data_IF_419731859022
#
_entry.id   IF_419731859022
#
_cell.length_a   1.000
_cell.length_b   1.000
_cell.length_c   1.000
_cell.angle_alpha   90.00
_cell.angle_beta   90.00
_cell.angle_gamma   90.00
#
_symmetry.space_group_name_H-M   'P 1'
#
loop_
_entity.id
_entity.type
_entity.pdbx_description
1 polymer ?
#
# COMPACT_ATOMS: atom_id res chain seq x y z
N UNK A 1 30.86 -37.26 -22.45
CA UNK A 1 31.06 -37.08 -21.37
C UNK A 1 32.41 -36.67 -21.40
N UNK A 2 32.64 -35.03 -21.57
CA UNK A 2 34.33 -34.47 -21.74
C UNK A 2 35.10 -34.21 -19.98
N UNK A 3 36.37 -34.63 -19.90
CA UNK A 3 36.61 -34.44 -18.59
C UNK A 3 38.00 -34.22 -18.65
N UNK A 4 37.87 -32.99 -18.18
CA UNK A 4 39.37 -31.58 -17.77
C UNK A 4 40.10 -32.53 -16.66
N UNK A 5 41.33 -32.82 -17.39
CA UNK A 5 42.90 -33.15 -17.33
C UNK A 5 43.63 -31.93 -16.90
N UNK A 6 44.01 -32.18 -15.64
CA UNK A 6 45.39 -31.33 -15.14
C UNK A 6 46.64 -31.74 -15.12
N UNK A 7 47.65 -31.17 -16.42
CA UNK A 7 48.66 -31.96 -17.19
C UNK A 7 49.49 -31.52 -15.93
N UNK A 8 49.67 -31.09 -15.21
CA UNK A 8 50.77 -31.02 -13.46
C UNK A 8 50.85 -32.14 -12.91
N UNK A 9 49.82 -32.83 -12.68
CA UNK A 9 49.52 -34.16 -12.26
C UNK A 9 49.49 -34.84 -12.38
N UNK A 10 49.64 -36.50 -11.80
CA UNK A 10 49.32 -37.40 -12.12
C UNK A 10 48.28 -38.28 -12.83
N UNK A 11 48.47 -39.30 -13.41
CA UNK A 11 47.09 -39.46 -13.89
C UNK A 11 46.03 -40.16 -12.57
N UNK A 12 46.77 -40.88 -11.53
CA UNK A 12 46.08 -41.47 -10.53
C UNK A 12 45.25 -39.92 -9.81
N UNK A 13 46.54 -39.08 -9.15
CA UNK A 13 45.72 -37.60 -8.91
C UNK A 13 45.23 -37.51 -9.29
N UNK A 14 44.64 -36.69 -10.49
CA UNK A 14 43.04 -36.45 -11.66
C UNK A 14 42.17 -37.85 -11.61
N UNK A 15 42.58 -39.20 -11.40
CA UNK A 15 41.56 -40.08 -11.38
C UNK A 15 40.82 -39.76 -10.01
N UNK A 16 42.18 -39.94 -8.91
CA UNK A 16 41.56 -39.99 -7.33
C UNK A 16 40.64 -38.46 -7.12
N UNK A 17 40.58 -37.44 -7.98
CA UNK A 17 40.05 -36.32 -7.43
C UNK A 17 38.53 -36.20 -8.42
N UNK A 18 38.39 -36.74 -9.27
CA UNK A 18 37.08 -37.17 -9.50
C UNK A 18 36.31 -38.36 -9.13
N UNK A 19 37.13 -39.33 -8.58
CA UNK A 19 36.44 -40.09 -7.29
C UNK A 19 35.94 -39.81 -5.72
N UNK A 20 36.68 -38.82 -5.43
CA UNK A 20 36.53 -38.02 -4.59
C UNK A 20 35.54 -37.25 -4.43
N UNK A 21 35.19 -36.42 -5.71
CA UNK A 21 34.20 -35.82 -6.10
C UNK A 21 32.84 -36.74 -6.48
N UNK A 22 32.60 -37.85 -7.08
CA UNK A 22 31.92 -38.51 -6.78
C UNK A 22 31.50 -39.35 -5.49
N UNK A 23 32.45 -39.17 -4.93
CA UNK A 23 31.87 -40.06 -3.50
C UNK A 23 31.37 -38.82 -2.80
N UNK A 24 31.72 -37.60 -2.67
CA UNK A 24 31.00 -37.26 -2.23
C UNK A 24 29.78 -36.26 -2.68
N UNK A 25 29.64 -36.48 -4.09
CA UNK A 25 28.11 -36.04 -4.17
C UNK A 25 26.88 -37.41 -4.14
N UNK A 26 28.05 -38.64 -4.00
CA UNK A 26 26.88 -39.95 -3.92
C UNK A 26 26.57 -39.74 -1.89
N UNK A 27 27.33 -39.23 -1.56
CA UNK A 27 26.83 -38.98 0.07
C UNK A 27 26.01 -37.41 0.46
N UNK A 28 25.94 -37.31 -0.40
CA UNK A 28 24.88 -35.58 -0.50
C UNK A 28 23.34 -36.33 -1.12
N UNK A 29 23.37 -37.30 -1.66
CA UNK A 29 22.21 -38.05 -2.67
C UNK A 29 20.87 -37.87 -1.10
N UNK A 30 21.88 -38.68 -0.30
CA UNK A 30 20.53 -39.22 0.52
C UNK A 30 19.60 -37.73 1.29
N UNK A 31 20.44 -37.12 1.65
CA UNK A 31 20.04 -35.33 2.39
C UNK A 31 18.75 -35.02 1.55
N UNK A 32 19.76 -35.03 0.37
CA UNK A 32 18.88 -33.94 -0.90
C UNK A 32 17.24 -34.88 -0.56
N UNK A 33 17.27 -36.26 -0.85
CA UNK A 33 15.75 -37.07 -0.73
C UNK A 33 15.55 -36.96 0.16
N UNK A 34 15.50 -36.87 1.69
CA UNK A 34 15.05 -36.03 2.64
C UNK A 34 14.55 -35.48 3.00
N UNK A 35 15.02 -34.22 2.10
CA UNK A 35 14.42 -32.79 1.94
C UNK A 35 13.41 -32.61 0.96
N UNK A 36 13.46 -33.53 -0.61
CA UNK A 36 12.71 -33.52 -1.52
C UNK A 36 11.34 -34.30 -0.25
N UNK A 37 11.47 -35.44 0.35
CA UNK A 37 10.54 -35.99 0.70
C UNK A 37 10.16 -35.53 2.09
N UNK A 38 10.53 -34.55 3.22
CA UNK A 38 10.00 -33.55 3.56
C UNK A 38 9.57 -32.34 3.29
N UNK A 39 9.74 -31.95 1.97
CA UNK A 39 8.94 -30.84 1.41
C UNK A 39 7.52 -31.34 0.51
N UNK A 40 7.80 -32.72 -0.04
CA UNK A 40 6.97 -33.48 -0.50
C UNK A 40 5.76 -33.66 0.37
N UNK A 41 5.97 -34.21 1.27
CA UNK A 41 4.95 -34.42 2.88
C UNK A 41 4.30 -32.69 3.23
N UNK A 42 5.18 -31.83 3.35
CA UNK A 42 4.70 -30.81 3.55
C UNK A 42 3.75 -29.47 2.35
N UNK A 43 4.31 -30.18 1.38
CA UNK A 43 3.21 -29.95 0.10
C UNK A 43 2.12 -30.86 -0.10
N UNK A 44 1.65 -31.82 -0.01
CA UNK A 44 0.82 -32.92 0.42
C UNK A 44 -0.47 -32.04 1.71
N UNK A 45 0.46 -31.61 3.03
CA UNK A 45 -0.27 -31.08 4.04
C UNK A 45 -0.69 -29.53 3.49
N UNK A 46 -0.08 -29.43 2.88
CA UNK A 46 -0.98 -27.49 2.52
C UNK A 46 -1.92 -28.10 1.60
N UNK A 47 -3.13 -27.81 2.62
CA UNK A 47 -4.47 -27.96 1.90
C UNK A 47 -4.40 -26.68 1.20
N UNK A 48 -4.30 -27.15 -0.16
CA UNK A 48 -4.53 -25.75 -1.33
C UNK A 48 -5.55 -25.13 -0.92
N UNK A 49 -5.64 -24.10 -0.82
CA UNK A 49 -7.46 -23.35 -0.45
C UNK A 49 -7.47 -23.54 -1.30
N UNK A 50 -8.65 -24.20 -1.68
CA UNK A 50 -9.51 -23.84 -3.39
C UNK A 50 -9.54 -22.67 -3.18
N UNK A 51 -9.06 -22.28 -4.77
CA UNK A 51 -8.97 -21.40 -5.09
C UNK A 51 -10.65 -20.63 -5.25
N UNK A 52 -11.45 -20.65 -4.23
CA UNK A 52 -12.74 -20.14 -4.06
C UNK A 52 -12.39 -19.77 -5.44
N UNK A 53 -13.52 -19.83 -6.22
CA UNK A 53 -13.44 -18.83 -7.89
C UNK A 53 -14.28 -17.28 -7.39
N UNK A 54 -13.04 -16.88 -6.89
CA UNK A 54 -13.31 -15.52 -6.78
C UNK A 54 -14.55 -14.82 -7.97
N UNK A 55 -15.50 -14.36 -7.09
CA UNK A 55 -16.28 -13.96 -8.39
C UNK A 55 -15.43 -12.56 -8.83
N UNK A 56 -15.56 -12.71 -10.25
CA UNK A 56 -14.69 -11.55 -10.81
C UNK A 56 -15.75 -10.35 -10.75
N UNK A 57 -15.78 -9.72 -9.77
CA UNK A 57 -16.50 -8.25 -9.36
C UNK A 57 -15.69 -7.42 -10.12
N UNK A 58 -16.50 -6.80 -11.19
CA UNK A 58 -15.75 -5.21 -11.98
C UNK A 58 -15.19 -4.52 -10.70
N UNK A 59 -13.97 -4.39 -10.96
CA UNK A 59 -13.02 -3.41 -10.14
C UNK A 59 -13.89 -1.56 -10.35
N UNK A 60 -13.70 -1.41 -9.68
CA UNK A 60 -14.21 0.05 -9.86
C UNK A 60 -13.07 0.46 -10.14
N UNK A 61 -12.93 2.15 -10.61
CA UNK A 61 -11.99 2.57 -11.34
C UNK A 61 -11.20 2.61 -10.38
N UNK A 62 -11.73 3.56 -9.23
CA UNK A 62 -11.00 4.16 -7.93
C UNK A 62 -9.79 3.36 -7.21
N UNK A 63 -10.44 1.98 -7.32
CA UNK A 63 -9.59 0.49 -6.38
C UNK A 63 -8.38 0.77 -6.48
N UNK A 64 -7.27 1.26 -8.07
CA UNK A 64 -6.06 1.64 -8.20
C UNK A 64 -5.69 2.85 -7.44
N UNK A 65 -6.31 3.37 -6.59
CA UNK A 65 -5.78 4.39 -5.33
C UNK A 65 -6.00 3.37 -4.18
N UNK A 66 -5.65 4.38 -3.26
CA UNK A 66 -6.11 4.63 -1.46
C UNK A 66 -7.40 4.76 -2.06
N UNK A 67 -8.69 4.20 -1.02
CA UNK A 67 -9.96 5.08 -1.12
C UNK A 67 -10.43 4.99 0.31
N UNK A 68 -11.57 5.73 0.31
CA UNK A 68 -12.78 4.72 1.32
C UNK A 68 -14.31 5.59 1.06
N UNK A 69 -15.00 5.52 1.68
CA UNK A 69 -16.70 5.88 1.49
C UNK A 69 -16.65 7.18 3.09
N UNK A 70 -17.15 8.17 3.42
CA UNK A 70 -16.89 8.81 4.10
C UNK A 70 -17.81 8.61 5.35
N UNK A 71 -18.35 8.50 6.28
CA UNK A 71 -19.42 8.64 7.26
C UNK A 71 -20.43 8.97 6.63
N UNK A 72 -20.58 10.31 5.64
CA UNK A 72 -21.49 10.69 5.34
C UNK A 72 -22.03 10.08 3.68
N UNK A 73 -21.05 8.88 3.55
CA UNK A 73 -21.39 8.47 1.97
C UNK A 73 -20.80 8.96 0.91
N UNK A 74 -19.72 9.83 0.80
CA UNK A 74 -19.02 10.54 -0.39
C UNK A 74 -17.62 9.82 -0.31
N UNK A 75 -17.57 9.53 -1.80
CA UNK A 75 -16.28 8.71 -2.25
C UNK A 75 -15.10 9.91 -1.96
N UNK A 76 -13.82 9.03 -1.16
CA UNK A 76 -12.47 9.73 -0.60
C UNK A 76 -11.56 8.89 -1.90
N UNK A 77 -10.52 9.53 -2.01
CA UNK A 77 -9.28 8.89 -3.10
C UNK A 77 -8.42 9.48 -3.32
N UNK A 78 -7.36 8.92 -2.74
CA UNK A 78 -5.83 9.11 -2.20
C UNK A 78 -4.83 8.85 -2.95
N UNK A 79 -3.62 9.42 -3.96
CA UNK A 79 -3.29 8.71 -4.58
C UNK A 79 -2.21 7.74 -3.53
N UNK A 80 -1.12 6.84 -4.67
CA UNK A 80 -0.38 6.06 -3.48
C UNK A 80 0.94 6.52 -4.15
N UNK A 81 1.26 6.92 -5.10
CA UNK A 81 2.49 7.52 -5.12
C UNK A 81 2.53 9.14 -6.21
N UNK A 82 3.94 9.87 -6.65
CA UNK A 82 3.82 10.96 -7.51
C UNK A 82 2.79 10.93 -8.90
N UNK A 83 3.10 9.87 -9.46
CA UNK A 83 2.33 9.28 -10.36
C UNK A 83 1.02 9.09 -10.66
N UNK A 84 0.55 8.66 -9.90
CA UNK A 84 -1.03 8.40 -9.37
C UNK A 84 -1.58 9.61 -8.90
N UNK A 85 -1.09 10.19 -8.08
CA UNK A 85 -1.29 11.42 -7.64
C UNK A 85 -1.55 12.48 -9.16
N UNK A 86 -0.50 12.83 -9.97
CA UNK A 86 -0.67 13.07 -11.33
C UNK A 86 -2.40 12.95 -11.79
N UNK A 87 -2.13 11.15 -11.77
CA UNK A 87 -3.06 10.97 -12.59
C UNK A 87 -4.66 11.21 -12.28
N UNK A 88 -4.47 10.85 -11.10
CA UNK A 88 -6.02 11.55 -9.94
C UNK A 88 -6.29 12.59 -10.04
N UNK A 89 -5.13 13.85 -10.15
CA UNK A 89 -5.54 15.66 -10.32
C UNK A 89 -6.56 15.67 -11.75
N UNK A 90 -5.45 15.13 -12.51
CA UNK A 90 -5.84 15.93 -13.98
C UNK A 90 -6.57 14.86 -14.39
N UNK A 91 -6.80 13.79 -14.67
CA UNK A 91 -7.95 12.58 -14.69
C UNK A 91 -9.62 12.30 -14.27
N UNK A 92 -9.46 12.50 -12.82
CA UNK A 92 -10.53 11.96 -11.86
C UNK A 92 -11.14 13.09 -11.04
N UNK A 93 -10.35 14.38 -11.01
CA UNK A 93 -11.09 15.51 -10.66
C UNK A 93 -11.87 16.50 -11.46
N UNK A 94 -13.11 16.80 -11.03
CA UNK A 94 -14.16 17.51 -11.22
C UNK A 94 -14.01 18.95 -10.88
N UNK A 95 -14.52 20.19 -10.97
CA UNK A 95 -14.74 21.30 -10.67
C UNK A 95 -15.36 21.27 -9.30
N UNK A 96 -16.31 20.34 -8.58
CA UNK A 96 -17.57 20.45 -7.57
C UNK A 96 -16.10 19.73 -6.41
N UNK A 97 -15.05 19.49 -6.59
CA UNK A 97 -14.73 18.31 -5.67
C UNK A 97 -13.68 18.82 -5.04
N UNK A 98 -13.45 18.36 -3.87
CA UNK A 98 -12.36 19.07 -2.75
C UNK A 98 -10.83 18.08 -2.88
N UNK A 99 -9.82 18.65 -2.96
CA UNK A 99 -8.35 18.58 -2.77
C UNK A 99 -7.59 18.96 -1.19
N UNK A 100 -7.62 17.82 -0.98
CA UNK A 100 -6.71 17.95 0.21
C UNK A 100 -4.89 17.36 -0.05
N UNK A 101 -4.15 18.38 0.61
CA UNK A 101 -2.93 17.83 0.70
C UNK A 101 -2.19 18.94 2.12
N UNK A 102 -1.16 18.33 2.51
CA UNK A 102 0.04 18.78 3.38
C UNK A 102 0.85 20.23 2.92
N UNK A 103 0.89 20.72 3.94
CA UNK A 103 2.35 22.09 3.20
C UNK A 103 3.77 21.69 2.99
N UNK A 104 4.01 20.58 3.79
CA UNK A 104 4.85 20.16 3.65
C UNK A 104 5.01 18.65 2.15
N UNK A 105 5.85 18.69 1.41
CA UNK A 105 6.05 17.25 0.54
C UNK A 105 5.61 16.18 1.25
N UNK A 106 5.19 15.34 0.52
CA UNK A 106 5.01 14.00 1.27
C UNK A 106 3.69 13.46 1.38
N UNK A 107 2.63 14.24 1.42
CA UNK A 107 1.26 13.55 1.49
C UNK A 107 0.52 13.25 0.07
N UNK A 108 -0.19 12.37 0.08
CA UNK A 108 -0.52 12.03 -0.96
C UNK A 108 -1.31 13.49 -1.66
N UNK A 109 -2.00 13.38 -2.39
CA UNK A 109 -3.29 14.55 -2.79
C UNK A 109 -4.40 13.09 -2.21
N UNK A 110 -5.21 14.18 -1.80
CA UNK A 110 -6.38 13.82 -1.41
C UNK A 110 -8.01 14.24 -1.65
N UNK A 111 -8.46 13.63 -2.79
CA UNK A 111 -10.19 14.32 -3.25
C UNK A 111 -11.28 13.29 -2.99
N UNK A 112 -12.11 14.44 -2.39
CA UNK A 112 -13.44 14.22 -1.88
C UNK A 112 -14.21 14.37 -3.39
N UNK A 113 -15.10 13.28 -4.04
CA UNK A 113 -15.74 13.32 -5.19
C UNK A 113 -17.10 14.08 -4.46
N UNK A 114 -17.58 14.90 -4.91
CA UNK A 114 -18.67 15.81 -5.13
C UNK A 114 -20.07 15.97 -6.28
N UNK A 115 -20.30 15.05 -6.89
CA UNK A 115 -21.13 14.74 -8.18
C UNK A 115 -22.52 15.18 -8.02
N UNK A 116 -22.69 15.52 -6.68
CA UNK A 116 -24.51 16.37 -6.29
C UNK A 116 -24.15 17.64 -6.28
N UNK A 117 -22.98 18.21 -6.30
CA UNK A 117 -22.80 19.92 -6.10
C UNK A 117 -23.71 20.41 -4.53
N UNK A 118 -23.37 19.38 -3.84
CA UNK A 118 -24.18 19.82 -2.48
C UNK A 118 -22.87 20.34 -1.29
N UNK A 119 -23.32 21.26 -0.34
CA UNK A 119 -22.13 21.23 0.66
C UNK A 119 -21.91 19.87 1.04
N UNK A 120 -20.20 20.07 0.80
CA UNK A 120 -19.87 18.79 1.91
C UNK A 120 -19.67 19.11 3.36
N UNK A 121 -20.19 18.17 4.45
CA UNK A 121 -20.54 17.97 5.43
C UNK A 121 -18.90 18.14 6.18
N UNK A 122 -19.10 18.92 7.47
CA UNK A 122 -17.66 18.74 8.21
C UNK A 122 -17.09 17.65 8.45
N UNK A 123 -17.27 16.54 9.25
CA UNK A 123 -17.15 15.32 9.13
C UNK A 123 -16.63 14.37 8.40
N UNK A 124 -17.41 14.54 6.97
CA UNK A 124 -16.60 14.24 5.61
C UNK A 124 -14.91 15.09 5.90
N UNK A 125 -14.93 16.11 5.76
CA UNK A 125 -13.74 17.11 5.66
C UNK A 125 -13.02 16.68 6.64
N UNK A 126 -13.05 16.43 7.98
CA UNK A 126 -12.07 15.93 9.00
C UNK A 126 -12.08 14.80 8.35
N UNK A 127 -12.99 13.75 7.81
CA UNK A 127 -12.57 12.71 7.64
C UNK A 127 -11.21 12.55 6.03
N UNK A 128 -11.29 13.26 5.72
CA UNK A 128 -10.39 13.20 4.35
C UNK A 128 -9.03 13.58 4.94
N UNK A 129 -9.29 14.80 5.97
CA UNK A 129 -8.07 15.27 6.32
C UNK A 129 -7.63 14.51 7.17
N UNK A 130 -8.07 13.52 8.34
CA UNK A 130 -7.52 12.53 9.00
C UNK A 130 -6.21 11.41 8.11
N UNK A 131 -7.41 11.17 6.47
CA UNK A 131 -6.65 10.49 6.06
C UNK A 131 -5.48 10.53 5.10
N UNK A 132 -5.87 12.29 4.62
CA UNK A 132 -4.73 12.60 3.88
C UNK A 132 -3.41 12.80 4.76
N UNK A 133 -3.33 13.31 6.49
CA UNK A 133 -2.23 13.38 7.15
C UNK A 133 -1.72 11.53 7.35
N UNK A 134 -2.50 10.87 7.38
CA UNK A 134 -2.11 9.71 7.71
C UNK A 134 -1.19 8.91 7.17
N UNK A 135 -1.18 9.61 5.62
CA UNK A 135 -0.48 9.14 4.41
C UNK A 135 0.58 9.77 4.16
N UNK A 136 0.96 10.87 4.86
CA UNK A 136 1.93 12.19 4.65
C UNK A 136 3.28 11.39 6.02
N UNK A 137 4.24 12.45 5.37
CA UNK A 137 5.66 12.38 6.42
C UNK A 137 5.55 12.56 7.63
N UNK A 138 4.22 12.74 7.86
CA UNK A 138 3.82 13.26 9.30
C UNK A 138 3.56 12.00 10.20
N UNK A 139 2.91 11.21 9.67
CA UNK A 139 2.80 9.82 9.89
C UNK A 139 4.09 8.96 10.36
N UNK A 140 5.29 9.06 8.71
CA UNK A 140 7.18 8.73 9.36
C UNK A 140 7.27 9.45 10.30
N UNK A 141 7.36 10.44 10.85
CA UNK A 141 7.91 11.38 11.92
C UNK A 141 7.16 10.57 13.36
N UNK A 142 5.88 9.96 13.37
CA UNK A 142 6.11 9.26 14.63
C UNK A 142 4.69 10.67 15.36
N UNK A 143 4.16 11.80 14.51
CA UNK A 143 3.39 12.72 15.28
C UNK A 143 2.09 11.80 15.38
N UNK A 144 1.46 12.43 16.38
CA UNK A 144 -0.10 12.42 16.29
C UNK A 144 -1.32 12.86 15.87
N UNK A 145 -0.66 14.23 15.60
CA UNK A 145 -1.98 15.37 14.68
C UNK A 145 -0.40 15.89 13.36
N UNK A 146 -1.92 16.21 12.38
CA UNK A 146 -0.62 17.01 11.54
C UNK A 146 -2.26 18.42 10.58
N UNK A 147 -1.71 18.93 10.45
CA UNK A 147 -2.03 20.29 9.70
C UNK A 147 -2.69 20.00 8.23
N UNK A 148 -3.79 19.70 7.68
CA UNK A 148 -3.88 19.95 6.19
C UNK A 148 -4.63 20.51 5.51
N UNK A 149 -4.31 21.16 4.36
CA UNK A 149 -5.03 22.25 3.84
C UNK A 149 -6.61 21.19 3.06
N UNK A 150 -7.41 22.48 2.38
CA UNK A 150 -8.12 22.34 1.14
C UNK A 150 -8.24 23.08 0.50
N UNK A 151 -8.44 22.66 -1.13
CA UNK A 151 -8.96 23.85 -1.89
C UNK A 151 -9.26 23.08 -3.08
N UNK A 152 -10.28 24.30 -3.92
CA UNK A 152 -10.86 23.75 -4.84
C UNK A 152 -9.81 23.32 -6.37
N UNK A 153 -10.50 23.07 -6.86
CA UNK A 153 -9.56 21.96 -8.20
C UNK A 153 -8.94 23.09 -8.87
N UNK A 154 -9.59 24.02 -9.44
CA UNK A 154 -9.51 25.57 -10.14
C UNK A 154 -7.68 26.37 -9.77
N UNK A 155 -7.78 25.82 -7.90
CA UNK A 155 -6.78 26.41 -7.40
C UNK A 155 -5.13 25.85 -7.45
N UNK A 156 -5.16 24.51 -8.32
CA UNK A 156 -4.18 23.89 -9.00
C UNK A 156 -3.49 24.06 -10.18
N UNK A 157 -2.60 24.38 -10.67
CA UNK A 157 -2.02 24.77 -11.55
C UNK A 157 -0.77 23.65 -11.72
N UNK A 158 -0.03 23.33 -12.65
CA UNK A 158 1.17 23.09 -13.65
C UNK A 158 2.01 24.62 -13.61
N UNK A 159 1.48 25.50 -14.24
CA UNK A 159 2.22 26.52 -14.20
C UNK A 159 3.31 26.89 -12.87
N UNK A 160 4.58 27.62 -13.77
CA UNK A 160 4.97 28.07 -12.68
C UNK A 160 5.38 29.47 -13.00
N UNK A 161 5.71 30.68 -12.02
CA UNK A 161 5.93 31.62 -12.20
C UNK A 161 7.40 31.93 -13.27
N UNK A 162 7.33 33.25 -14.06
CA UNK A 162 8.77 32.93 -14.96
C UNK A 162 9.90 33.41 -14.11
N UNK A 163 11.44 32.30 -14.69
CA UNK A 163 11.97 31.85 -14.37
C UNK A 163 12.10 30.64 -13.09
N UNK A 164 11.50 30.15 -12.69
CA UNK A 164 11.39 28.80 -12.01
C UNK A 164 11.65 27.67 -12.93
N UNK A 165 12.18 26.72 -12.41
CA UNK A 165 12.20 25.54 -13.50
C UNK A 165 11.50 24.69 -12.78
N UNK A 166 10.53 24.16 -13.86
CA UNK A 166 8.99 23.55 -14.30
C UNK A 166 9.23 22.62 -12.37
N UNK A 167 7.92 22.03 -12.34
CA UNK A 167 7.48 21.61 -11.21
C UNK A 167 8.10 19.85 -11.44
N UNK A 168 8.56 19.69 -10.22
CA UNK A 168 8.61 18.02 -10.30
C UNK A 168 7.28 17.25 -10.26
N UNK A 169 7.17 15.74 -11.17
CA UNK A 169 6.27 15.07 -11.40
C UNK A 169 5.19 15.09 -10.00
N UNK A 170 4.15 14.82 -9.87
CA UNK A 170 3.00 14.74 -8.69
C UNK A 170 3.13 15.90 -7.78
N UNK A 171 3.82 17.22 -7.81
CA UNK A 171 3.54 18.53 -7.71
C UNK A 171 2.44 19.74 -8.51
N UNK A 172 2.17 20.48 -7.90
CA UNK A 172 0.85 21.07 -8.08
C UNK A 172 1.44 23.12 -7.48
N UNK A 173 1.23 23.82 -8.09
CA UNK A 173 0.98 24.90 -7.88
C UNK A 173 -0.14 25.26 -6.98
N UNK A 174 -0.40 25.56 -5.88
CA UNK A 174 -1.63 26.16 -5.35
C UNK A 174 -1.68 27.55 -5.12
N UNK A 175 -2.71 28.38 -6.04
CA UNK A 175 -2.96 29.97 -5.92
C UNK A 175 -4.67 30.40 -4.94
N UNK A 176 -4.58 30.96 -4.74
CA UNK A 176 -5.84 31.84 -3.59
C UNK A 176 -5.77 31.09 -2.20
N UNK A 177 -6.59 31.50 -1.58
CA UNK A 177 -6.35 31.12 -0.28
C UNK A 177 -6.71 29.87 -0.29
N UNK A 178 -6.33 29.10 1.08
CA UNK A 178 -6.05 27.75 1.72
C UNK A 178 -6.87 27.40 2.79
N UNK A 179 -7.73 26.29 3.29
CA UNK A 179 -8.68 25.97 4.64
C UNK A 179 -7.90 24.67 5.66
N UNK A 180 -7.96 25.06 6.26
CA UNK A 180 -6.95 24.28 7.08
C UNK A 180 -7.39 23.39 8.12
N UNK A 181 -7.19 22.30 8.70
CA UNK A 181 -7.53 21.23 9.47
C UNK A 181 -6.42 21.13 10.12
N UNK A 182 -6.82 20.66 11.48
CA UNK A 182 -5.76 20.06 12.18
C UNK A 182 -6.36 18.27 12.72
N UNK A 183 -5.93 17.15 11.86
CA UNK A 183 -5.98 16.22 11.76
C UNK A 183 -5.57 15.04 12.28
N UNK A 184 -6.09 13.67 12.99
CA UNK A 184 -5.35 13.12 13.81
C UNK A 184 -4.77 12.26 12.97
N UNK A 185 -3.91 11.28 12.91
CA UNK A 185 -3.07 10.17 12.41
C UNK A 185 -3.34 9.12 13.14
N UNK A 186 -5.00 8.48 12.66
CA UNK A 186 -5.20 7.02 12.96
C UNK A 186 -6.12 7.00 11.65
N UNK A 187 -5.65 5.37 11.39
CA UNK A 187 -6.37 5.02 10.46
C UNK A 187 -7.44 3.59 10.81
N UNK A 188 -8.24 3.12 10.71
CA UNK A 188 -8.67 2.00 10.43
C UNK A 188 -8.80 0.97 8.98
N UNK A 189 -8.61 0.05 8.83
CA UNK A 189 -8.50 -1.12 7.71
C UNK A 189 -9.66 -2.06 7.89
N UNK A 190 -10.39 -2.15 6.83
CA UNK A 190 -11.68 -3.18 7.18
C UNK A 190 -11.05 -3.77 5.30
N UNK A 191 -12.56 -5.07 4.99
CA UNK A 191 -12.33 -5.97 4.38
C UNK A 191 -14.16 -5.14 4.04
N UNK A 192 -14.26 -5.07 2.74
CA UNK A 192 -15.87 -4.49 2.51
C UNK A 192 -15.82 -5.53 0.89
N UNK A 193 -17.09 -6.76 1.01
CA UNK A 193 -17.75 -7.22 -0.14
C UNK A 193 -15.96 -7.74 -1.20
N UNK A 194 -15.23 -8.37 -0.16
CA UNK A 194 -13.67 -8.65 -1.01
C UNK A 194 -13.09 -7.29 -1.21
N UNK A 195 -13.26 -6.03 -0.83
CA UNK A 195 -12.50 -5.25 -1.10
C UNK A 195 -11.47 -4.82 -0.22
N UNK A 196 -10.53 -4.24 -0.01
CA UNK A 196 -10.17 -3.53 1.06
C UNK A 196 -9.96 -2.05 1.27
N UNK A 197 -10.20 -2.14 2.23
CA UNK A 197 -10.41 -0.40 2.56
C UNK A 197 -10.04 0.55 3.65
N UNK A 198 -9.59 1.38 3.59
CA UNK A 198 -8.53 2.23 4.30
C UNK A 198 -9.01 3.33 4.46
N UNK A 199 -9.13 3.96 5.96
CA UNK A 199 -10.08 5.36 6.13
C UNK A 199 -9.98 6.29 7.58
N UNK A 200 -10.15 6.85 7.85
CA UNK A 200 -10.53 7.43 9.40
C UNK A 200 -11.04 5.95 9.97
N UNK A 201 -11.17 6.67 11.61
CA UNK A 201 -12.18 5.09 12.68
C UNK A 201 -13.44 5.45 12.02
N UNK A 202 -14.19 6.72 12.36
CA UNK A 202 -15.64 7.02 11.73
C UNK A 202 -15.79 6.43 10.70
N UNK A 203 -15.50 6.80 9.80
CA UNK A 203 -16.14 6.25 8.43
C UNK A 203 -15.68 4.97 7.97
N UNK A 204 -14.60 3.85 8.35
CA UNK A 204 -14.46 2.39 8.58
C UNK A 204 -15.53 1.58 9.48
N UNK A 205 -16.03 2.56 10.81
CA UNK A 205 -17.08 1.83 11.62
C UNK A 205 -18.61 2.11 11.04
N UNK A 206 -18.88 2.70 10.19
CA UNK A 206 -20.32 3.18 9.42
C UNK A 206 -19.88 1.95 8.13
N UNK A 207 -18.70 1.61 7.75
CA UNK A 207 -19.18 0.95 6.52
C UNK A 207 -18.56 -0.79 6.94
N UNK A 208 -17.66 -1.47 8.19
CA UNK A 208 -17.51 -2.49 8.28
C UNK A 208 -17.62 -2.46 9.78
N UNK A 209 -18.45 -4.34 10.07
CA UNK A 209 -18.13 -4.55 11.42
C UNK A 209 -16.80 -5.15 12.25
N UNK A 210 -16.14 -5.56 10.94
CA UNK A 210 -14.64 -6.04 11.23
C UNK A 210 -13.79 -5.32 10.90
N UNK A 211 -12.82 -4.76 11.38
CA UNK A 211 -12.02 -3.53 11.48
C UNK A 211 -10.03 -3.62 12.17
N UNK A 212 -9.82 -3.30 11.44
CA UNK A 212 -8.48 -3.07 12.41
C UNK A 212 -7.99 -1.45 12.87
N UNK A 213 -7.76 -0.97 14.19
CA UNK A 213 -6.51 0.56 14.16
C UNK A 213 -5.52 0.45 13.86
N UNK A 214 -5.21 1.10 13.21
CA UNK A 214 -3.38 1.18 12.60
C UNK A 214 -3.71 2.71 13.47
N UNK A 215 -2.29 2.76 14.28
CA UNK A 215 -1.79 4.34 14.56
C UNK A 215 0.16 4.35 13.90
N UNK A 216 0.41 5.48 13.85
CA UNK A 216 1.82 5.31 13.41
C UNK A 216 3.00 4.37 14.58
N UNK A 217 3.66 4.19 13.85
CA UNK A 217 4.62 2.54 14.58
C UNK A 217 5.77 2.30 14.07
N UNK A 218 6.43 1.53 14.44
CA UNK A 218 7.49 1.00 14.05
C UNK A 218 7.98 -0.65 13.33
N UNK A 219 6.47 -1.35 13.34
CA UNK A 219 6.28 -2.65 13.01
C UNK A 219 6.89 -2.56 11.55
N UNK A 220 7.12 -3.88 11.07
CA UNK A 220 7.39 -4.20 9.81
C UNK A 220 6.09 -4.56 9.09
N UNK A 221 5.74 -3.62 8.04
CA UNK A 221 4.25 -3.73 7.08
C UNK A 221 3.97 -5.14 6.76
N UNK A 222 5.04 -5.95 6.49
CA UNK A 222 4.29 -7.46 6.34
C UNK A 222 3.66 -8.45 7.45
N UNK A 223 4.44 -7.81 8.89
CA UNK A 223 4.09 -8.23 9.49
C UNK A 223 2.28 -8.10 10.44
N UNK A 224 2.47 -6.99 10.36
CA UNK A 224 1.32 -6.15 10.24
C UNK A 224 0.02 -6.70 9.30
N UNK A 225 -0.10 -6.61 8.11
CA UNK A 225 -0.32 -7.26 7.00
C UNK A 225 -0.72 -8.56 7.41
N UNK A 226 -0.41 -9.28 7.45
CA UNK A 226 -0.77 -10.73 8.03
C UNK A 226 -1.68 -10.81 8.98
N UNK A 227 -1.09 -9.96 10.08
CA UNK A 227 -1.79 -9.50 12.08
C UNK A 227 -4.02 -9.20 10.90
N UNK A 228 -3.57 -8.15 10.69
CA UNK A 228 -4.65 -7.84 9.69
C UNK A 228 -5.23 -8.92 8.90
N UNK A 229 -4.62 -9.27 8.00
CA UNK A 229 -5.30 -10.50 7.21
C UNK A 229 -6.28 -11.39 8.32
N UNK A 230 -5.40 -11.55 9.10
CA UNK A 230 -5.94 -12.64 10.19
C UNK A 230 -7.36 -12.29 10.67
N UNK A 231 -7.16 -10.72 10.56
CA UNK A 231 -8.44 -10.82 11.30
C UNK A 231 -9.97 -10.09 10.67
N UNK A 232 -9.67 -9.15 9.06
CA UNK A 232 -10.52 -9.19 8.47
C UNK A 232 -10.64 -9.98 6.89
N UNK A 233 -9.95 -10.87 6.88
CA UNK A 233 -9.50 -11.89 5.58
C UNK A 233 -8.86 -11.17 4.42
N UNK A 234 -8.89 -11.39 3.38
CA UNK A 234 -8.66 -10.65 2.27
C UNK A 234 -7.31 -10.68 1.93
N UNK A 235 -6.59 -10.13 0.13
CA UNK A 235 -5.70 -10.25 -0.34
C UNK A 235 -4.73 -9.65 0.77
N UNK A 236 -3.59 -10.27 0.65
CA UNK A 236 -2.59 -9.95 1.41
C UNK A 236 -1.46 -8.47 0.96
N UNK A 237 -1.94 -8.71 -0.45
CA UNK A 237 -0.88 -7.59 -1.49
C UNK A 237 -1.76 -6.15 -1.04
N UNK A 238 -3.32 -6.15 -1.41
CA UNK A 238 -4.23 -5.57 -1.22
C UNK A 238 -4.21 -4.96 0.05
N UNK A 239 -4.12 -5.91 1.22
CA UNK A 239 -3.66 -5.13 2.58
C UNK A 239 -2.62 -4.17 2.45
N UNK A 240 -1.57 -4.76 2.03
CA UNK A 240 0.25 -3.91 2.02
C UNK A 240 -0.48 -2.64 1.80
N UNK A 241 -1.40 -2.57 0.28
CA UNK A 241 -1.47 -1.24 -0.57
C UNK A 241 -2.58 -0.13 0.76
N UNK A 242 -3.59 -0.66 0.67
CA UNK A 242 -3.99 0.42 2.02
C UNK A 242 -3.30 0.59 3.30
N UNK A 243 -1.86 0.05 4.04
CA UNK A 243 -1.74 0.29 5.25
C UNK A 243 -0.82 1.58 4.43
N UNK A 244 -0.71 2.22 5.50
CA UNK A 244 0.41 3.55 5.69
C UNK A 244 1.62 3.17 5.36
N UNK A 245 3.07 3.38 5.49
CA UNK A 245 4.42 3.18 5.89
C UNK A 245 4.45 2.89 7.14
N UNK A 246 5.68 2.27 7.76
CA UNK A 246 6.06 1.49 9.51
C UNK A 246 4.57 2.31 10.49
N UNK A 247 3.81 1.36 10.54
CA UNK A 247 2.87 1.39 11.31
C UNK A 247 2.49 0.18 12.27
N UNK A 248 1.74 0.58 13.30
CA UNK A 248 1.16 -0.94 14.24
C UNK A 248 -0.14 -0.38 14.79
N UNK A 249 -0.62 -1.92 14.77
CA UNK A 249 -1.80 -2.03 15.20
C UNK A 249 -2.38 -2.04 16.98
N UNK A 250 -3.27 -0.54 17.01
CA UNK A 250 -3.84 0.01 18.51
C UNK A 250 -4.32 -1.33 18.61
N UNK A 251 -3.56 -1.67 20.27
CA UNK A 251 -4.31 -2.73 20.90
C UNK A 251 -5.37 -2.52 21.81
#
# INVERSE_FOLDING_TARGET
>A
MEVTINLSESLEQNAGKYFDKAKKLKKKIPGIKETIELNKSKLSNIKIPEKTKKSIQKKEWYEKFRWFISSDGYLIIGGRDATTNEILIKKYTEKNDIIFHTELPGSPFVVIKNPHVSKIPESTLSEAAEFCASFSKSWKSGRTTAEVYYVNPEQLSKEVPSGMMGLPKGTFMIYGKRNFIEAKLNIAICNINEKIMSGPLSAVKKSAQKYVEIIPGSDKLSDVAKKVQKIIGGDLDEIIRALPSECTIKK
#
